data_IF_148477872812
#
_entry.id   IF_148477872812
#
_cell.length_a   1.000
_cell.length_b   1.000
_cell.length_c   1.000
_cell.angle_alpha   90.00
_cell.angle_beta   90.00
_cell.angle_gamma   90.00
#
_symmetry.space_group_name_H-M   'P 1'
#
loop_
_entity.id
_entity.type
_entity.pdbx_description
1 polymer ?
#
# COMPACT_ATOMS: atom_id res chain seq x y z
N UNK A 1 -0.57 -18.43 -5.86
CA UNK A 1 -0.70 -16.54 -5.99
C UNK A 1 -1.14 -16.60 -4.47
N UNK A 2 -1.63 -17.64 -3.79
CA UNK A 2 -2.35 -17.44 -2.73
C UNK A 2 -1.62 -17.00 -1.78
N UNK A 3 -0.18 -17.05 -1.92
CA UNK A 3 0.75 -17.35 -0.70
C UNK A 3 1.71 -16.22 -0.42
N UNK A 4 1.43 -15.26 -1.36
CA UNK A 4 2.56 -14.00 -1.21
C UNK A 4 2.40 -12.82 -0.37
N UNK A 5 0.94 -12.72 0.11
CA UNK A 5 0.68 -11.49 0.85
C UNK A 5 1.04 -11.69 2.06
N UNK A 6 0.78 -12.63 2.46
CA UNK A 6 0.56 -12.60 4.07
C UNK A 6 2.34 -12.58 4.55
N UNK A 7 3.42 -13.11 3.72
CA UNK A 7 4.32 -12.72 4.24
C UNK A 7 5.33 -11.51 4.82
N UNK A 8 4.69 -10.10 3.67
CA UNK A 8 5.74 -9.13 4.39
C UNK A 8 5.11 -8.52 5.73
N UNK A 9 4.02 -8.36 6.20
CA UNK A 9 3.35 -7.67 7.33
C UNK A 9 3.11 -8.94 8.48
N UNK A 10 3.43 -10.17 8.67
CA UNK A 10 3.17 -11.19 9.85
C UNK A 10 3.82 -11.02 11.08
N UNK A 11 4.94 -9.60 11.38
CA UNK A 11 5.36 -9.87 12.49
C UNK A 11 4.41 -8.89 13.25
N UNK A 12 3.65 -8.80 14.00
CA UNK A 12 2.95 -8.08 15.18
C UNK A 12 1.53 -9.00 15.41
N UNK A 13 1.42 -9.69 16.51
CA UNK A 13 0.24 -9.79 17.29
C UNK A 13 -1.06 -9.00 16.89
N UNK A 14 -2.23 -10.24 17.20
CA UNK A 14 -3.68 -9.34 17.21
C UNK A 14 -3.72 -8.55 18.48
N UNK A 15 -3.83 -7.22 17.96
CA UNK A 15 -4.41 -6.31 18.91
C UNK A 15 -6.06 -5.93 18.19
N UNK A 16 -7.00 -6.11 18.94
CA UNK A 16 -8.15 -5.41 18.89
C UNK A 16 -8.28 -3.92 19.10
N UNK A 17 -7.90 -2.69 18.03
CA UNK A 17 -7.30 -1.00 18.29
C UNK A 17 -9.09 -0.97 17.43
N UNK A 18 -9.73 -0.07 17.78
CA UNK A 18 -11.02 0.54 17.32
C UNK A 18 -10.21 1.36 16.20
N UNK A 19 -10.57 1.05 14.62
CA UNK A 19 -10.61 1.70 13.29
C UNK A 19 -10.12 3.67 13.76
N UNK A 20 -9.53 4.09 12.96
CA UNK A 20 -9.75 5.66 12.73
C UNK A 20 -11.18 5.98 12.48
N UNK A 21 -11.61 7.17 13.60
CA UNK A 21 -12.97 7.65 12.96
C UNK A 21 -12.95 7.90 11.75
N UNK A 22 -12.13 8.24 10.55
CA UNK A 22 -12.10 8.59 9.58
C UNK A 22 -12.57 7.65 8.04
N UNK A 23 -12.09 6.12 8.40
CA UNK A 23 -12.34 5.19 8.39
C UNK A 23 -13.59 4.38 7.95
N UNK A 24 -14.00 3.75 6.80
CA UNK A 24 -15.34 2.92 6.65
C UNK A 24 -14.58 1.92 6.52
N UNK A 25 -15.10 1.49 7.96
CA UNK A 25 -14.57 0.09 8.05
C UNK A 25 -15.75 -1.36 6.98
N UNK A 26 -17.05 -0.61 6.72
CA UNK A 26 -17.75 -1.31 6.22
C UNK A 26 -17.48 -1.49 4.88
N UNK A 27 -16.92 -0.27 4.01
CA UNK A 27 -16.98 0.12 2.67
C UNK A 27 -15.40 -1.00 2.46
N UNK A 28 -14.29 -1.02 3.41
CA UNK A 28 -13.58 -1.98 3.19
C UNK A 28 -13.66 -3.10 3.74
N UNK A 29 -14.34 -3.40 3.99
CA UNK A 29 -14.68 -5.14 4.45
C UNK A 29 -15.40 -5.23 2.93
N UNK A 30 -16.58 -4.74 2.16
CA UNK A 30 -17.47 -4.77 0.95
C UNK A 30 -16.16 -4.74 0.03
N UNK A 31 -15.28 -4.36 -0.22
CA UNK A 31 -14.38 -4.12 -1.19
C UNK A 31 -12.85 -5.13 -1.18
N UNK A 32 -13.24 -5.84 -0.25
CA UNK A 32 -12.72 -7.27 0.14
C UNK A 32 -11.46 -7.08 0.68
N UNK A 33 -11.31 -5.90 1.44
CA UNK A 33 -9.52 -5.52 2.20
C UNK A 33 -10.22 -6.27 3.70
N UNK A 34 -9.13 -6.75 4.38
CA UNK A 34 -8.56 -7.17 5.77
C UNK A 34 -7.58 -6.65 6.45
N UNK A 35 -7.96 -6.24 7.90
CA UNK A 35 -7.14 -5.13 8.67
C UNK A 35 -6.50 -5.82 9.44
N UNK A 36 -5.25 -5.87 8.70
CA UNK A 36 -3.72 -6.47 9.12
C UNK A 36 -3.46 -5.98 10.52
N UNK A 37 -3.19 -4.58 10.91
CA UNK A 37 -2.93 -3.97 11.80
C UNK A 37 -3.60 -2.43 12.13
N UNK A 38 -4.13 -2.37 13.14
CA UNK A 38 -4.70 -0.68 13.37
C UNK A 38 -3.69 -0.25 14.92
N UNK A 39 -3.19 0.98 14.65
CA UNK A 39 -2.64 1.56 15.76
C UNK A 39 -2.73 3.36 15.46
N UNK A 40 -2.58 3.51 16.20
CA UNK A 40 -2.90 5.75 16.50
C UNK A 40 -2.30 6.07 15.18
N UNK A 41 -1.00 5.47 14.91
CA UNK A 41 -0.38 6.40 14.10
C UNK A 41 -0.57 5.69 12.78
N UNK A 42 -0.72 4.32 12.11
CA UNK A 42 -0.94 3.78 11.08
C UNK A 42 -1.93 2.55 11.09
N UNK A 43 -2.58 2.30 9.83
CA UNK A 43 -3.49 1.21 9.65
C UNK A 43 -2.79 0.57 8.79
N UNK A 44 -2.83 -0.81 8.54
CA UNK A 44 -2.79 -1.76 7.67
C UNK A 44 -3.93 -2.98 7.59
N UNK A 45 -3.97 -2.75 5.97
CA UNK A 45 -4.78 -3.37 5.14
C UNK A 45 -4.84 -4.21 3.91
N UNK A 46 -4.98 -5.36 4.04
CA UNK A 46 -4.70 -5.72 2.14
C UNK A 46 -6.15 -6.75 1.91
N UNK A 47 -5.77 -6.92 0.59
CA UNK A 47 -6.34 -7.78 -0.30
C UNK A 47 -5.55 -8.33 -1.12
N UNK A 48 -5.97 -9.34 -1.66
CA UNK A 48 -5.64 -10.14 -2.67
C UNK A 48 -6.67 -10.89 -3.67
N UNK A 49 -6.78 -10.31 -4.97
CA UNK A 49 -7.57 -10.46 -6.19
C UNK A 49 -6.31 -11.66 -7.05
N UNK A 50 -7.28 -12.06 -8.50
CA UNK A 50 -6.27 -13.28 -9.46
C UNK A 50 -5.27 -12.31 -9.74
N UNK A 51 -5.13 -10.96 -9.69
CA UNK A 51 -4.13 -10.69 -11.18
C UNK A 51 -2.65 -9.91 -9.80
N UNK A 52 -3.25 -9.98 -8.70
CA UNK A 52 -2.42 -8.42 -7.53
C UNK A 52 -2.32 -8.81 -6.40
N UNK A 53 -1.19 -8.63 -5.93
CA UNK A 53 -1.72 -8.66 -3.89
C UNK A 53 -1.57 -7.06 -3.88
N UNK A 54 -2.74 -6.25 -2.99
CA UNK A 54 -2.70 -4.71 -2.38
C UNK A 54 -2.28 -4.83 -1.08
N UNK A 55 -1.03 -4.15 -0.23
CA UNK A 55 -1.26 -3.96 1.14
C UNK A 55 -0.96 -2.18 1.32
N UNK A 56 -2.21 -1.84 1.82
CA UNK A 56 -2.12 -0.69 1.68
C UNK A 56 -1.59 -0.49 3.68
N UNK A 57 -0.82 0.62 3.29
CA UNK A 57 -0.92 1.84 4.72
C UNK A 57 -1.24 2.87 5.14
N UNK A 58 -1.95 3.46 5.90
CA UNK A 58 -2.42 4.79 6.35
C UNK A 58 -1.41 5.28 7.37
N UNK A 59 -0.56 6.00 6.68
CA UNK A 59 -0.30 7.07 7.62
C UNK A 59 -0.93 8.35 8.49
N UNK A 60 -1.25 8.25 10.25
CA UNK A 60 -1.93 9.06 10.48
C UNK A 60 -0.86 10.29 11.29
N UNK A 61 -1.49 10.99 11.24
CA UNK A 61 -0.70 12.78 12.14
C UNK A 61 0.07 13.69 11.20
N UNK A 62 1.06 13.99 11.83
CA UNK A 62 2.29 14.59 11.18
C UNK A 62 3.15 14.26 10.43
N UNK A 63 2.54 13.67 9.07
CA UNK A 63 3.52 13.06 8.33
C UNK A 63 3.35 13.54 6.96
N UNK A 64 4.24 13.82 6.04
CA UNK A 64 4.07 13.97 4.40
C UNK A 64 4.43 13.05 3.51
N UNK A 65 3.72 13.32 2.35
CA UNK A 65 4.24 11.68 1.75
C UNK A 65 5.54 11.96 1.01
N UNK A 66 6.48 12.74 1.14
CA UNK A 66 7.71 12.42 0.50
C UNK A 66 8.55 12.22 2.05
N UNK A 67 8.15 12.08 2.81
CA UNK A 67 8.80 11.72 3.91
C UNK A 67 8.84 10.31 4.12
N UNK A 68 7.97 10.00 3.75
CA UNK A 68 7.50 8.25 3.96
C UNK A 68 7.61 7.48 2.87
N UNK A 69 7.63 8.28 1.63
CA UNK A 69 8.25 7.13 0.15
C UNK A 69 9.93 7.37 0.96
N UNK A 70 10.82 8.20 1.16
CA UNK A 70 12.12 8.20 1.48
C UNK A 70 12.09 7.29 2.40
N UNK A 71 11.52 7.18 3.45
CA UNK A 71 11.65 6.07 4.77
C UNK A 71 11.34 4.65 4.50
N UNK A 72 10.27 4.64 3.45
CA UNK A 72 9.85 3.07 2.40
C UNK A 72 10.86 2.63 1.97
N UNK A 73 11.76 3.58 0.82
CA UNK A 73 12.82 3.24 0.15
C UNK A 73 14.17 2.74 1.13
N UNK A 74 14.61 3.68 2.48
CA UNK A 74 15.57 3.47 3.13
C UNK A 74 15.63 1.98 3.50
N UNK A 75 14.21 1.52 3.98
CA UNK A 75 13.67 0.06 4.70
C UNK A 75 12.97 -0.86 3.89
N UNK A 76 13.40 -0.53 2.49
CA UNK A 76 13.15 -1.94 1.51
C UNK A 76 13.92 -3.28 2.34
N UNK A 77 12.93 -4.28 1.83
CA UNK A 77 13.59 -5.53 2.58
C UNK A 77 14.56 -5.78 1.76
N UNK A 78 15.69 -6.71 2.25
CA UNK A 78 16.56 -7.27 1.43
C UNK A 78 16.55 -8.04 -0.13
N UNK A 79 15.23 -9.32 -0.09
CA UNK A 79 14.91 -9.93 -1.17
C UNK A 79 14.20 -8.70 -2.30
N UNK A 80 13.83 -7.23 -2.00
CA UNK A 80 13.70 -6.45 -3.05
C UNK A 80 14.59 -5.86 -3.33
N UNK A 81 14.81 -5.90 -4.60
CA UNK A 81 15.61 -5.39 -5.38
C UNK A 81 15.47 -3.96 -6.47
N UNK A 82 15.27 -2.84 -6.10
CA UNK A 82 15.39 -2.01 -6.60
C UNK A 82 16.03 -1.61 -8.18
N UNK A 83 14.57 -1.37 -8.77
CA UNK A 83 14.92 -1.27 -10.27
C UNK A 83 14.64 0.16 -10.69
N UNK A 84 13.40 0.95 -10.48
CA UNK A 84 13.65 2.05 -10.40
C UNK A 84 12.76 2.98 -10.18
N UNK A 85 12.51 4.04 -9.90
CA UNK A 85 11.64 5.02 -9.23
C UNK A 85 10.71 6.03 -10.59
N UNK A 86 9.76 6.40 -10.32
CA UNK A 86 9.25 7.79 -10.98
C UNK A 86 8.22 8.54 -9.88
N UNK A 87 8.00 10.21 -10.48
CA UNK A 87 7.17 10.57 -9.68
C UNK A 87 5.95 10.95 -10.54
N UNK A 88 4.82 11.21 -10.54
CA UNK A 88 3.69 11.59 -11.06
C UNK A 88 3.07 12.67 -10.25
N UNK A 89 2.42 13.51 -10.91
CA UNK A 89 1.37 14.50 -10.08
C UNK A 89 0.83 13.63 -8.88
N UNK A 90 0.35 12.63 -8.76
CA UNK A 90 -0.89 11.58 -7.93
C UNK A 90 -0.06 11.12 -7.07
N UNK A 91 1.32 10.39 -7.17
CA UNK A 91 2.35 9.80 -6.51
C UNK A 91 3.66 9.53 -7.14
N UNK A 92 4.28 9.05 -5.73
CA UNK A 92 5.66 8.38 -5.89
C UNK A 92 6.00 6.89 -5.86
N UNK A 93 6.22 6.15 -6.90
CA UNK A 93 6.20 5.21 -7.71
C UNK A 93 7.85 4.54 -7.30
N UNK A 94 7.81 3.59 -6.86
CA UNK A 94 9.27 2.68 -6.78
C UNK A 94 8.81 1.26 -6.95
N UNK A 95 9.41 0.62 -8.12
CA UNK A 95 9.67 -0.22 -8.67
C UNK A 95 10.77 -1.37 -8.22
N UNK A 96 10.63 -2.87 -7.52
CA UNK A 96 11.00 -3.47 -6.91
C UNK A 96 10.93 -4.58 -7.89
N UNK A 97 12.10 -5.51 -7.91
CA UNK A 97 11.84 -6.98 -8.42
C UNK A 97 12.55 -7.95 -6.77
N UNK A 98 10.89 -8.98 -6.65
CA UNK A 98 11.35 -9.47 -5.62
C UNK A 98 11.99 -11.23 -6.06
N UNK A 99 12.98 -11.36 -5.33
CA UNK A 99 14.28 -12.11 -5.50
C UNK A 99 13.92 -13.42 -5.10
N UNK A 100 12.87 -13.62 -4.00
CA UNK A 100 12.28 -14.43 -3.48
C UNK A 100 10.82 -15.74 -4.30
N UNK A 101 10.60 -14.58 -4.70
CA UNK A 101 9.30 -15.08 -5.26
C UNK A 101 8.61 -14.65 -6.90
N UNK A 102 9.89 -14.38 -7.33
CA UNK A 102 10.22 -14.12 -8.98
C UNK A 102 9.14 -12.53 -9.33
N UNK A 103 8.55 -12.49 -8.64
CA UNK A 103 7.37 -11.27 -8.80
C UNK A 103 7.79 -9.59 -8.73
N UNK A 104 6.89 -9.11 -8.93
CA UNK A 104 7.00 -7.20 -9.03
C UNK A 104 6.69 -7.06 -7.77
N UNK A 105 6.95 -5.97 -7.32
CA UNK A 105 6.47 -5.07 -6.16
C UNK A 105 6.54 -3.93 -6.53
N UNK A 106 5.40 -2.74 -6.65
CA UNK A 106 5.27 -1.19 -6.58
C UNK A 106 4.98 -0.45 -5.69
N UNK A 107 5.66 0.10 -4.97
CA UNK A 107 5.75 0.58 -3.72
C UNK A 107 5.56 2.29 -4.25
N UNK A 108 4.09 2.49 -3.65
CA UNK A 108 3.33 4.13 -4.13
C UNK A 108 3.28 4.63 -2.70
N UNK A 109 3.06 6.22 -3.30
CA UNK A 109 3.02 6.68 -1.88
C UNK A 109 2.14 7.94 -2.84
N UNK A 110 0.78 8.22 -2.18
CA UNK A 110 0.23 8.97 -2.52
C UNK A 110 0.42 10.27 -2.16
N UNK A 111 1.11 11.73 -3.09
CA UNK A 111 1.24 12.79 -2.33
C UNK A 111 0.06 14.10 -1.72
N UNK A 112 -1.20 13.35 -1.97
CA UNK A 112 -2.57 14.10 -1.29
C UNK A 112 -3.03 13.00 -0.81
N UNK A 113 -3.86 12.85 0.11
CA UNK A 113 -4.76 12.21 0.42
C UNK A 113 -6.04 13.51 0.05
N UNK A 114 -7.47 12.77 0.55
CA UNK A 114 -8.89 13.81 1.39
C UNK A 114 -9.27 13.97 2.21
N UNK A 115 -8.23 13.38 3.30
CA UNK A 115 -8.03 13.05 4.66
C UNK A 115 -7.38 14.20 5.20
N UNK A 116 -7.07 15.11 6.05
CA UNK A 116 -6.02 15.68 6.29
C UNK A 116 -5.39 15.36 7.65
N UNK A 117 -4.23 15.16 7.15
CA UNK A 117 -3.28 14.31 8.40
C UNK A 117 -3.11 12.94 7.98
N UNK A 118 -3.68 12.66 6.78
CA UNK A 118 -3.05 11.03 6.36
C UNK A 118 -2.71 10.81 5.09
N UNK A 119 -1.35 10.15 5.21
CA UNK A 119 -0.62 9.91 3.90
C UNK A 119 -1.30 7.95 3.73
N UNK A 120 -1.41 8.45 2.24
CA UNK A 120 -2.03 7.24 1.92
C UNK A 120 -0.90 6.09 1.26
N UNK A 121 -0.36 5.14 1.55
CA UNK A 121 0.79 4.10 0.95
C UNK A 121 0.27 2.99 0.53
N UNK A 122 0.76 2.24 -0.64
CA UNK A 122 0.18 0.51 -0.74
C UNK A 122 1.71 0.28 -1.55
N UNK A 123 1.56 -1.38 -1.48
CA UNK A 123 2.10 -2.22 -2.24
C UNK A 123 1.33 -2.93 -3.14
N UNK A 124 1.43 -2.98 -4.45
CA UNK A 124 1.32 -3.36 -5.35
C UNK A 124 1.66 -4.61 -6.08
N UNK A 125 1.76 -5.87 -5.68
CA UNK A 125 2.58 -6.64 -6.17
C UNK A 125 1.82 -7.66 -7.60
N UNK A 126 2.73 -8.00 -7.62
CA UNK A 126 2.16 -8.84 -9.16
C UNK A 126 3.29 -10.05 -9.75
N UNK A 127 3.06 -11.03 -10.46
CA UNK A 127 3.39 -12.17 -11.23
C UNK A 127 4.48 -11.19 -12.51
N UNK A 128 3.91 -10.83 -12.70
CA UNK A 128 4.50 -10.03 -13.87
C UNK A 128 4.68 -8.58 -14.05
N UNK A 129 5.72 -8.25 -14.75
CA UNK A 129 6.11 -6.58 -14.71
C UNK A 129 4.95 -6.39 -15.75
N UNK A 130 4.17 -5.19 -15.12
CA UNK A 130 3.50 -4.09 -15.46
C UNK A 130 3.82 -3.03 -16.46
N UNK A 131 3.00 -2.57 -17.43
CA UNK A 131 3.72 -1.39 -18.54
C UNK A 131 3.31 -0.64 -17.72
N UNK A 132 4.33 0.84 -18.18
CA UNK A 132 3.67 1.83 -17.33
C UNK A 132 2.24 2.51 -17.36
N UNK A 133 1.87 2.04 -18.71
CA UNK A 133 0.45 2.46 -18.88
C UNK A 133 -0.71 2.08 -18.08
N UNK A 134 -0.50 0.84 -18.29
CA UNK A 134 -1.74 -0.50 -17.06
C UNK A 134 -0.86 -0.19 -15.38
N UNK A 135 0.46 0.25 -15.33
CA UNK A 135 0.74 0.36 -13.73
C UNK A 135 0.09 2.03 -13.59
N UNK A 136 0.04 2.32 -13.93
CA UNK A 136 -0.93 4.20 -13.80
C UNK A 136 -1.90 3.86 -14.03
N UNK A 137 -2.78 3.28 -14.09
CA UNK A 137 -3.95 2.87 -14.71
C UNK A 137 -4.33 1.94 -13.08
N UNK A 138 -3.62 1.01 -12.99
CA UNK A 138 -3.53 0.11 -11.63
C UNK A 138 -3.57 1.16 -10.72
N UNK A 139 -2.43 2.13 -10.53
CA UNK A 139 -2.56 2.99 -9.06
C UNK A 139 -3.84 3.51 -9.17
N UNK A 140 -3.86 4.86 -10.18
CA UNK A 140 -5.22 5.54 -9.98
C UNK A 140 -6.89 4.54 -9.76
N UNK A 141 -6.49 3.51 -10.35
CA UNK A 141 -7.66 2.60 -9.59
C UNK A 141 -7.83 2.43 -7.78
N UNK A 142 -6.32 2.44 -7.42
CA UNK A 142 -5.99 1.75 -6.13
C UNK A 142 -6.09 2.53 -5.14
N UNK A 143 -5.39 3.97 -5.45
CA UNK A 143 -5.81 5.41 -5.28
C UNK A 143 -7.42 5.37 -4.83
N UNK A 144 -8.26 6.02 -5.60
CA UNK A 144 -9.33 6.18 -5.56
C UNK A 144 -10.12 5.29 -4.89
N UNK A 145 -10.33 3.83 -5.04
CA UNK A 145 -10.58 3.21 -4.34
C UNK A 145 -10.25 3.09 -2.13
N UNK A 146 -9.07 3.53 -2.05
CA UNK A 146 -9.10 4.02 -0.85
C UNK A 146 -9.44 5.19 -0.28
N UNK A 147 -9.19 5.83 -1.55
CA UNK A 147 -9.79 7.17 -0.81
C UNK A 147 -11.38 7.23 -0.85
N UNK A 148 -12.15 5.84 -1.08
CA UNK A 148 -13.56 6.10 -1.28
C UNK A 148 -13.81 5.85 0.48
N UNK A 149 -12.92 5.32 0.91
CA UNK A 149 -12.83 4.71 2.79
C UNK A 149 -12.67 5.78 3.67
N UNK A 150 -12.44 6.51 2.90
CA UNK A 150 -12.11 7.99 4.13
C UNK A 150 -12.83 8.47 4.01
N UNK A 151 -13.39 9.32 4.74
CA UNK A 151 -14.43 10.35 5.28
C UNK A 151 -13.99 11.57 5.39
#
# INVERSE_FOLDING_TARGET
MKKIILGLFLILGAMSFALPKNLDANKLKKAGYEVVRDEDSAVIFGKSTDDAGITVALFIGDVNAKGVNDSIKATAPKNQKFLSSKETKRAYISKYKDTQYNGFTYSVVAKNSKSKGTVISFLYMTDKELKDADLDKAIDKTVNEIESFLK
#
